data_IF_165348392033
#
_entry.id   IF_165348392033
#
_cell.length_a   1.000
_cell.length_b   1.000
_cell.length_c   1.000
_cell.angle_alpha   90.00
_cell.angle_beta   90.00
_cell.angle_gamma   90.00
#
_symmetry.space_group_name_H-M   'P 1'
#
loop_
_entity.id
_entity.type
_entity.pdbx_description
1 polymer ?
#
# COMPACT_ATOMS: atom_id res chain seq x y z
N UNK A 1 -14.56 13.99 -5.21
CA UNK A 1 -13.23 13.07 -5.05
C UNK A 1 -13.59 12.02 -5.11
N UNK A 2 -14.74 11.34 -4.82
CA UNK A 2 -15.15 9.86 -5.63
C UNK A 2 -13.97 8.90 -6.90
N UNK A 3 -14.19 10.22 -7.67
CA UNK A 3 -13.14 10.16 -8.76
C UNK A 3 -11.44 9.98 -8.79
N UNK A 4 -10.81 10.50 -7.70
CA UNK A 4 -9.69 10.22 -7.41
C UNK A 4 -9.49 9.11 -7.18
N UNK A 5 -9.75 8.50 -5.90
CA UNK A 5 -9.13 7.34 -5.18
C UNK A 5 -9.26 6.26 -6.52
N UNK A 6 -10.10 6.50 -8.05
CA UNK A 6 -10.01 5.64 -8.56
C UNK A 6 -9.03 6.05 -9.83
N UNK A 7 -8.28 6.77 -9.72
CA UNK A 7 -7.24 7.14 -10.76
C UNK A 7 -5.92 6.14 -11.35
N UNK A 8 -5.26 5.99 -9.62
CA UNK A 8 -4.68 4.83 -9.68
C UNK A 8 -5.20 3.64 -8.44
N UNK A 9 -5.92 3.31 -8.95
CA UNK A 9 -7.07 1.88 -7.88
C UNK A 9 -6.51 1.26 -6.85
N UNK A 10 -4.91 0.89 -7.39
CA UNK A 10 -4.42 0.44 -6.37
C UNK A 10 -3.60 0.85 -5.56
N UNK A 11 -3.52 2.31 -5.28
CA UNK A 11 -3.25 3.29 -4.13
C UNK A 11 -4.40 4.29 -3.59
N UNK A 12 -5.27 3.76 -3.71
CA UNK A 12 -6.80 4.75 -3.61
C UNK A 12 -6.39 6.03 -2.58
N UNK A 13 -5.89 5.84 -1.46
CA UNK A 13 -5.52 6.37 -0.22
C UNK A 13 -4.21 7.15 -0.54
N UNK A 14 -3.23 7.04 -1.05
CA UNK A 14 -2.26 8.02 -1.80
C UNK A 14 -3.09 8.89 -2.94
N UNK A 15 -3.92 8.65 -3.97
CA UNK A 15 -4.51 9.79 -4.49
C UNK A 15 -4.95 10.59 -3.76
N UNK A 16 -5.78 10.07 -2.81
CA UNK A 16 -6.59 11.26 -2.37
C UNK A 16 -5.90 11.99 -1.02
N UNK A 17 -4.23 11.28 -0.55
CA UNK A 17 -3.86 12.50 -0.17
C UNK A 17 -3.37 13.58 -1.15
N UNK A 18 -2.61 13.22 -2.09
CA UNK A 18 -2.61 14.03 -3.48
C UNK A 18 -3.13 14.78 -3.55
N UNK A 19 -3.71 14.73 -3.47
CA UNK A 19 -5.18 15.67 -4.14
C UNK A 19 -5.07 16.55 -2.83
N UNK A 20 -5.61 16.29 -1.15
CA UNK A 20 -5.35 17.03 -0.58
C UNK A 20 -4.78 18.12 -0.40
N UNK A 21 -3.07 17.17 -0.59
CA UNK A 21 -2.20 18.24 -0.60
C UNK A 21 -2.18 19.17 -0.91
N UNK A 22 -2.63 18.86 -2.59
CA UNK A 22 -2.12 19.72 -3.78
C UNK A 22 -3.39 21.37 -3.76
N UNK A 23 -4.60 20.52 -3.03
CA UNK A 23 -5.62 21.69 -2.65
C UNK A 23 -5.04 22.78 -1.56
N UNK A 24 -4.45 22.23 -0.44
CA UNK A 24 -4.06 22.74 0.80
C UNK A 24 -2.99 23.16 0.58
N UNK A 25 -2.49 23.48 -0.45
CA UNK A 25 -1.12 23.89 -0.83
C UNK A 25 -1.58 25.30 -1.68
N UNK A 26 -2.62 25.33 -2.34
CA UNK A 26 -3.73 25.88 -3.04
C UNK A 26 -3.70 27.14 -2.59
N UNK A 27 -4.19 27.00 -1.54
CA UNK A 27 -5.33 27.42 -0.16
C UNK A 27 -4.37 28.23 1.04
N UNK A 28 -3.26 27.74 1.13
CA UNK A 28 -2.40 28.11 2.11
C UNK A 28 -3.21 27.11 4.16
N UNK A 29 -3.32 25.97 3.29
CA UNK A 29 -3.69 25.62 5.03
C UNK A 29 -3.52 24.82 4.91
N UNK A 30 -2.66 24.69 6.57
CA UNK A 30 -2.16 24.16 7.19
C UNK A 30 -2.68 22.78 8.07
N UNK A 31 -2.54 21.48 7.80
CA UNK A 31 -2.98 20.25 8.90
C UNK A 31 -1.97 20.06 10.25
N UNK A 32 -2.45 20.05 11.21
CA UNK A 32 -2.20 19.31 12.38
C UNK A 32 -1.01 18.30 12.27
N UNK A 33 -0.17 18.26 13.17
CA UNK A 33 1.06 17.19 12.97
C UNK A 33 0.39 15.65 13.19
N UNK A 34 -0.70 15.50 13.50
CA UNK A 34 -1.12 14.45 14.57
C UNK A 34 -1.65 14.16 12.85
N UNK A 35 -2.40 14.70 12.11
CA UNK A 35 -3.37 14.45 10.56
C UNK A 35 -1.71 14.04 9.73
N UNK A 36 -0.74 14.57 10.03
CA UNK A 36 0.21 14.98 8.85
C UNK A 36 0.84 12.91 9.16
N UNK A 37 0.80 12.81 10.49
CA UNK A 37 1.05 11.22 11.05
C UNK A 37 0.88 10.52 10.42
N UNK A 38 -1.11 11.01 10.70
CA UNK A 38 -1.74 9.43 10.43
C UNK A 38 -1.29 9.63 8.73
N UNK A 39 -1.67 10.45 8.16
CA UNK A 39 -2.15 10.26 6.44
C UNK A 39 -0.22 9.66 5.89
N UNK A 40 0.62 9.80 6.87
CA UNK A 40 2.10 8.98 6.42
C UNK A 40 1.61 7.79 6.63
N UNK A 41 1.41 7.43 7.93
CA UNK A 41 1.22 5.93 7.82
C UNK A 41 0.31 5.26 6.90
N UNK A 42 -0.86 5.72 6.47
CA UNK A 42 -1.68 5.11 5.76
C UNK A 42 -1.02 5.22 4.34
N UNK A 43 -0.39 6.50 4.07
CA UNK A 43 0.26 6.54 2.52
C UNK A 43 1.58 5.69 2.47
N UNK A 44 2.11 5.10 3.59
CA UNK A 44 3.10 3.99 3.22
C UNK A 44 2.26 2.27 3.35
N UNK A 45 0.96 2.66 4.12
CA UNK A 45 0.18 1.21 3.95
C UNK A 45 0.11 1.27 2.94
N UNK A 46 -0.56 1.97 1.85
CA UNK A 46 -1.23 1.99 0.67
C UNK A 46 0.34 1.69 -0.37
N UNK A 47 1.10 2.02 -0.05
CA UNK A 47 2.86 1.60 -0.67
C UNK A 47 3.07 0.43 -0.66
N UNK A 48 3.06 -0.43 0.60
CA UNK A 48 3.32 -1.35 0.44
C UNK A 48 1.97 -2.74 -0.15
N UNK A 49 0.96 -2.31 0.01
CA UNK A 49 -0.24 -2.75 -0.79
C UNK A 49 0.29 -2.49 -2.51
N UNK A 50 0.28 -1.47 -3.00
CA UNK A 50 0.51 -1.41 -4.66
C UNK A 50 2.21 -2.45 -4.72
N UNK A 51 3.19 -2.54 -3.76
CA UNK A 51 4.47 -3.15 -4.51
C UNK A 51 4.05 -4.82 -3.95
N UNK A 52 3.44 -5.09 -3.40
CA UNK A 52 2.58 -6.72 -2.80
C UNK A 52 2.31 -6.72 -4.33
N UNK A 53 1.36 -6.10 -4.75
CA UNK A 53 0.89 -6.39 -6.02
C UNK A 53 1.60 -6.59 -7.43
N UNK A 54 2.41 -5.15 -7.33
CA UNK A 54 3.76 -5.18 -8.95
C UNK A 54 4.14 -6.76 -8.47
N UNK A 55 4.75 -6.79 -7.58
CA UNK A 55 5.66 -7.98 -7.33
C UNK A 55 4.64 -9.37 -7.94
N UNK A 56 3.80 -9.03 -7.38
CA UNK A 56 2.86 -10.37 -7.61
C UNK A 56 2.19 -10.40 -9.17
N UNK A 57 2.04 -9.36 -9.62
CA UNK A 57 1.38 -9.01 -11.07
C UNK A 57 2.12 -9.53 -12.05
N UNK A 58 3.85 -9.07 -11.77
CA UNK A 58 5.10 -9.59 -12.51
C UNK A 58 5.25 -10.85 -12.40
N UNK A 59 5.22 -11.25 -11.23
CA UNK A 59 5.47 -12.96 -11.27
C UNK A 59 4.50 -13.44 -11.74
N UNK A 60 2.92 -13.30 -12.10
CA UNK A 60 2.26 -14.22 -12.59
C UNK A 60 1.86 -14.25 -14.32
N UNK A 61 3.06 -12.54 -14.42
CA UNK A 61 3.14 -12.89 -16.22
C UNK A 61 4.39 -13.76 -16.93
N UNK A 62 4.91 -14.11 -15.97
CA UNK A 62 6.38 -15.02 -15.67
C UNK A 62 5.52 -16.38 -15.88
N UNK A 63 4.50 -16.40 -15.00
CA UNK A 63 4.19 -17.99 -15.04
C UNK A 63 4.09 -18.09 -13.05
N UNK A 64 4.22 -17.16 -12.44
CA UNK A 64 4.57 -17.87 -11.15
C UNK A 64 2.79 -17.15 -10.29
N UNK A 65 1.78 -17.79 -10.63
CA UNK A 65 0.65 -17.46 -10.30
C UNK A 65 0.57 -17.53 -8.47
N UNK A 66 1.45 -18.50 -7.89
CA UNK A 66 1.21 -18.85 -6.54
C UNK A 66 2.26 -17.51 -5.72
N UNK A 67 2.95 -16.26 -6.29
CA UNK A 67 3.47 -15.48 -5.78
C UNK A 67 2.13 -14.32 -5.22
N UNK A 68 1.60 -13.98 -6.62
CA UNK A 68 0.13 -13.42 -6.87
C UNK A 68 -0.57 -13.42 -5.49
N UNK A 69 -1.03 -14.79 -5.61
CA UNK A 69 -2.02 -15.11 -4.32
C UNK A 69 -1.50 -14.70 -3.44
N UNK A 70 -0.24 -15.17 -3.02
CA UNK A 70 0.36 -15.13 -1.95
C UNK A 70 0.55 -13.40 -1.20
N UNK A 71 1.03 -12.45 -2.32
CA UNK A 71 1.05 -11.25 -2.13
C UNK A 71 -0.85 -10.13 -2.02
N UNK A 72 -1.81 -10.85 -2.59
CA UNK A 72 -3.08 -10.69 -2.16
C UNK A 72 -3.34 -10.89 -0.74
N UNK A 73 -2.91 -12.12 -0.39
CA UNK A 73 -3.46 -12.60 0.92
C UNK A 73 -3.06 -11.65 2.10
N UNK A 74 -2.06 -11.12 1.93
CA UNK A 74 -0.97 -9.72 2.80
C UNK A 74 -1.94 -8.47 2.39
N UNK A 75 -2.40 -7.79 1.62
CA UNK A 75 -3.18 -7.06 1.44
C UNK A 75 -4.46 -7.10 2.05
N UNK A 76 -4.62 -8.10 2.64
CA UNK A 76 -5.92 -8.10 3.35
C UNK A 76 -6.01 -7.41 4.73
N UNK A 77 -4.93 -8.17 4.84
CA UNK A 77 -4.46 -7.38 6.54
C UNK A 77 -4.62 -5.53 6.51
N UNK A 78 -4.49 -5.51 5.26
CA UNK A 78 -3.98 -3.62 5.25
C UNK A 78 -5.19 -3.32 5.34
N UNK A 79 -6.22 -3.80 3.89
CA UNK A 79 -7.90 -3.63 3.81
C UNK A 79 -8.30 -3.64 5.39
N UNK A 80 -7.89 -3.98 6.35
CA UNK A 80 -8.86 -4.57 7.48
C UNK A 80 -8.00 -3.64 8.85
N UNK A 81 -6.64 -2.91 8.52
CA UNK A 81 -6.53 -1.60 8.96
C UNK A 81 -7.24 -0.36 8.34
N UNK A 82 -7.34 -0.53 6.67
CA UNK A 82 -8.26 0.69 6.50
C UNK A 82 -9.37 0.72 6.73
N UNK A 83 -10.28 -0.80 6.57
CA UNK A 83 -11.86 -0.63 6.66
C UNK A 83 -11.73 -0.43 8.71
N UNK A 84 -10.81 -0.40 9.24
CA UNK A 84 -10.90 -0.05 11.60
C UNK A 84 -10.83 1.56 11.06
N UNK A 85 -9.95 2.07 10.01
CA UNK A 85 -9.72 3.39 10.41
C UNK A 85 -11.19 4.21 9.26
N UNK A 86 -11.86 3.82 8.15
CA UNK A 86 -12.33 4.56 7.25
C UNK A 86 -13.81 4.08 7.06
N UNK A 87 -14.07 2.73 7.47
CA UNK A 87 -15.19 2.18 7.35
C UNK A 87 -15.18 1.52 5.95
N UNK A 88 -14.22 1.39 5.29
CA UNK A 88 -14.40 0.77 3.89
C UNK A 88 -12.91 0.50 3.37
N UNK A 89 -13.05 -0.87 2.76
CA UNK A 89 -11.81 -1.81 2.80
C UNK A 89 -11.10 -1.57 1.44
N UNK A 90 -11.62 -1.16 0.31
CA UNK A 90 -10.91 -0.54 -0.64
C UNK A 90 -10.62 0.79 -1.14
N UNK A 91 -11.63 1.10 -1.16
CA UNK A 91 -11.76 3.03 -1.54
C UNK A 91 -12.39 4.06 -0.39
N UNK A 92 -10.88 3.80 0.25
CA UNK A 92 -11.23 4.69 1.81
C UNK A 92 -11.67 6.37 1.68
N UNK A 93 -12.54 6.89 1.49
CA UNK A 93 -12.61 8.35 1.47
C UNK A 93 -12.77 8.83 3.06
N UNK A 94 -11.33 9.00 3.46
CA UNK A 94 -10.80 9.44 4.46
C UNK A 94 -10.59 10.63 5.04
N UNK A 95 -9.51 10.88 4.07
CA UNK A 95 -8.86 12.26 3.77
C UNK A 95 -9.51 13.42 3.20
N UNK A 96 -9.61 14.83 4.06
CA UNK A 96 -10.29 15.78 3.70
C UNK A 96 -9.23 16.90 3.16
N UNK A 97 -9.54 17.79 2.75
CA UNK A 97 -8.80 19.33 2.76
C UNK A 97 -8.68 20.19 4.21
N UNK A 98 -7.76 19.48 5.00
CA UNK A 98 -7.39 20.59 5.93
C UNK A 98 -7.31 19.27 7.07
N UNK A 99 -7.36 17.89 6.65
CA UNK A 99 -7.87 17.76 7.89
C UNK A 99 -8.20 15.70 7.76
N UNK A 100 -8.83 15.04 8.10
CA UNK A 100 -9.37 13.87 8.52
C UNK A 100 -10.83 13.88 8.67
N UNK A 101 -11.84 12.82 8.07
CA UNK A 101 -13.10 12.60 8.38
C UNK A 101 -13.26 12.56 9.65
N UNK A 102 -12.64 11.16 10.30
CA UNK A 102 -12.45 11.49 11.92
C UNK A 102 -11.68 11.17 12.05
N UNK A 103 -10.99 11.21 14.13
CA UNK A 103 -10.27 11.03 14.20
C UNK A 103 -10.12 9.32 14.46
N UNK A 104 -8.80 8.37 14.86
CA UNK A 104 -9.03 7.16 14.75
C UNK A 104 -9.85 6.80 15.76
N UNK A 105 -10.21 5.57 15.83
CA UNK A 105 -11.46 5.04 16.66
C UNK A 105 -11.07 4.60 17.88
N UNK A 106 -9.90 3.95 17.62
CA UNK A 106 -9.01 3.63 18.75
C UNK A 106 -7.58 3.92 18.47
N UNK A 107 -6.67 4.41 19.33
CA UNK A 107 -5.04 4.65 19.03
C UNK A 107 -4.72 2.92 19.40
N UNK A 108 -4.69 3.05 20.09
CA UNK A 108 -3.95 1.35 20.41
C UNK A 108 -4.14 0.53 19.95
N UNK A 109 -5.23 0.11 19.32
CA UNK A 109 -5.87 -0.71 18.55
C UNK A 109 -5.46 -0.65 17.22
N UNK A 110 -4.87 0.48 16.50
CA UNK A 110 -4.52 1.19 15.37
C UNK A 110 -3.22 0.48 15.83
N UNK A 111 -2.25 0.83 16.21
CA UNK A 111 -0.90 0.51 16.49
C UNK A 111 -0.88 -0.68 16.56
N UNK A 112 -1.46 -1.38 17.93
CA UNK A 112 -1.36 -2.62 17.42
C UNK A 112 -1.64 -3.29 16.28
N UNK A 113 -2.86 -3.02 15.09
CA UNK A 113 -2.65 -4.06 14.16
C UNK A 113 -1.58 -3.20 13.09
N UNK A 114 -1.38 -2.08 13.51
CA UNK A 114 -0.07 -1.74 12.39
C UNK A 114 1.40 -2.73 12.39
N UNK A 115 1.34 -2.35 13.96
CA UNK A 115 2.50 -3.34 14.41
C UNK A 115 2.87 -4.48 14.39
N UNK A 116 1.71 -5.31 14.52
CA UNK A 116 1.64 -6.67 14.25
C UNK A 116 1.96 -7.01 12.67
N UNK A 117 1.22 -6.66 11.23
CA UNK A 117 1.37 -6.32 10.33
C UNK A 117 2.48 -6.12 9.72
N UNK A 118 3.59 -4.95 10.19
CA UNK A 118 4.92 -4.57 10.06
C UNK A 118 6.18 -5.96 10.25
N UNK A 119 6.16 -6.07 12.14
CA UNK A 119 6.96 -6.71 12.39
C UNK A 119 6.64 -8.70 12.39
N UNK A 120 5.91 -9.19 12.12
CA UNK A 120 5.22 -10.60 12.04
C UNK A 120 4.84 -10.87 10.49
N UNK A 121 4.08 -9.92 9.84
CA UNK A 121 3.28 -10.52 8.65
C UNK A 121 4.02 -9.78 7.74
N UNK A 122 4.83 -9.04 7.45
CA UNK A 122 5.37 -8.70 6.30
C UNK A 122 6.69 -9.04 6.07
N UNK A 123 7.33 -9.15 6.88
CA UNK A 123 8.77 -10.09 7.19
C UNK A 123 8.97 -11.30 6.60
N UNK A 124 7.66 -11.89 6.83
CA UNK A 124 7.20 -13.41 6.82
C UNK A 124 6.82 -13.43 5.20
N UNK A 125 6.22 -12.66 4.93
CA UNK A 125 5.35 -12.45 3.28
C UNK A 125 6.41 -11.81 2.51
N UNK A 126 7.56 -10.81 2.36
CA UNK A 126 8.80 -11.10 1.94
C UNK A 126 9.54 -12.16 1.58
N UNK A 127 9.79 -12.44 2.53
CA UNK A 127 10.25 -13.98 2.72
C UNK A 127 10.10 -15.43 1.82
N UNK A 128 8.55 -15.17 2.18
CA UNK A 128 8.41 -16.39 1.02
C UNK A 128 7.81 -16.08 -0.28
N UNK A 129 8.02 -14.99 -0.56
CA UNK A 129 8.06 -14.05 -1.96
C UNK A 129 9.48 -14.10 -2.30
N UNK A 130 10.04 -14.06 -1.92
CA UNK A 130 11.77 -14.04 -2.46
C UNK A 130 12.11 -15.79 -2.29
N UNK A 131 11.77 -16.24 -1.78
CA UNK A 131 11.75 -18.00 -1.31
C UNK A 131 11.38 -18.51 -3.12
N UNK A 132 9.53 -18.20 -3.28
CA UNK A 132 9.29 -18.58 -4.51
C UNK A 132 9.27 -18.03 -5.61
N UNK A 133 10.72 -16.86 -5.65
CA UNK A 133 10.71 -16.11 -7.31
C UNK A 133 12.31 -16.41 -7.41
N UNK A 134 13.12 -15.64 -6.26
CA UNK A 134 14.35 -15.64 -6.39
C UNK A 134 15.02 -17.42 -6.58
N UNK A 135 14.52 -18.65 -6.19
CA UNK A 135 14.71 -19.82 -6.09
C UNK A 135 14.12 -20.37 -7.46
N UNK A 136 13.28 -20.32 -7.97
CA UNK A 136 12.51 -20.52 -9.31
C UNK A 136 13.48 -20.09 -10.20
N UNK A 137 13.91 -21.89 -10.88
CA UNK A 137 14.58 -21.71 -12.35
C UNK A 137 13.89 -21.28 -13.15
N UNK A 138 12.20 -21.18 -13.44
CA UNK A 138 11.95 -21.23 -14.87
C UNK A 138 12.13 -19.18 -14.72
N UNK A 139 11.44 -18.53 -13.35
CA UNK A 139 11.91 -17.09 -13.13
C UNK A 139 13.33 -16.53 -13.63
N UNK A 140 14.59 -17.52 -13.00
CA UNK A 140 15.30 -16.88 -12.99
C UNK A 140 15.99 -16.84 -14.55
N UNK A 141 15.82 -18.02 -14.93
CA UNK A 141 16.12 -17.85 -16.37
C UNK A 141 14.75 -17.70 -17.87
N UNK A 142 13.91 -16.70 -17.16
CA UNK A 142 13.19 -15.83 -18.05
C UNK A 142 13.84 -14.35 -17.71
N UNK A 143 14.78 -14.13 -16.96
CA UNK A 143 14.56 -12.96 -16.17
C UNK A 143 15.97 -12.40 -16.43
N UNK A 144 17.00 -13.41 -16.42
CA UNK A 144 18.50 -13.19 -16.53
C UNK A 144 19.26 -12.84 -17.63
N UNK A 145 19.40 -11.30 -17.93
CA UNK A 145 20.29 -10.96 -18.12
C UNK A 145 19.35 -10.05 -19.95
N UNK A 146 17.89 -10.17 -19.75
CA UNK A 146 16.93 -9.42 -20.12
C UNK A 146 16.78 -7.99 -19.45
N UNK A 147 17.05 -6.84 -20.61
CA UNK A 147 16.15 -5.55 -20.09
C UNK A 147 17.55 -5.27 -18.96
N UNK A 148 18.72 -5.05 -18.81
CA UNK A 148 19.70 -4.79 -18.35
C UNK A 148 20.08 -2.83 -18.65
N UNK A 149 19.73 -2.40 -17.63
CA UNK A 149 20.39 -1.00 -18.00
C UNK A 149 21.11 -1.07 -17.37
N UNK A 150 22.67 -0.30 -18.04
CA UNK A 150 23.64 -0.39 -17.73
C UNK A 150 23.70 0.71 -17.11
N UNK A 151 24.74 1.40 -15.69
CA UNK A 151 24.97 2.83 -16.05
C UNK A 151 26.02 3.41 -17.22
N UNK A 152 25.44 4.67 -17.45
CA UNK A 152 26.27 5.57 -18.45
C UNK A 152 27.05 6.15 -17.92
#
# INVERSE_FOLDING_TARGET
VCTISRMDYISPIVNDIAWHTAVESLFDIDCTPRCKSIRTILCELGRIQNHLLCVGAAALDWGGITSFIYGFNEREFVYDILDFVSGQRFHPDYTRVGGLKNDLPCEETFKTMVKDFIHKRLPKAVGDLETMLNRNRIFIDRLQGVGVMTKQ
#
